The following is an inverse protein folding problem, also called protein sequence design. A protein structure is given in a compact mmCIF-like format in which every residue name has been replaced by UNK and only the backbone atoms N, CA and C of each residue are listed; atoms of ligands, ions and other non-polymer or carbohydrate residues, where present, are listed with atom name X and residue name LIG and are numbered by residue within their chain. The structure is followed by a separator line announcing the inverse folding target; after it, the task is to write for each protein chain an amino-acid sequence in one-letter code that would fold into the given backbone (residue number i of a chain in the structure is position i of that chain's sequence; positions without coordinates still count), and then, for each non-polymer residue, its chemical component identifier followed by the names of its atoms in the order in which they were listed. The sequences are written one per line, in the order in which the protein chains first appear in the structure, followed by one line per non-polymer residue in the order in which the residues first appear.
data_IF_354834134908
#
_entry.id   IF_354834134908
#
_cell.length_a   1.000
_cell.length_b   1.000
_cell.length_c   1.000
_cell.angle_alpha   90.00
_cell.angle_beta   90.00
_cell.angle_gamma   90.00
#
_symmetry.space_group_name_H-M   'P 1'
#
loop_
_entity.id
_entity.type
_entity.pdbx_description
1 polymer ?
#
# COMPACT_ATOMS: atom_id res chain seq x y z
N UNK A 1 -10.22 6.63 10.38
CA UNK A 1 -9.13 6.45 9.35
C UNK A 1 -7.82 7.02 10.67
N UNK A 2 -6.76 6.93 10.83
CA UNK A 2 -6.14 7.55 11.91
C UNK A 2 -5.05 8.30 10.94
N UNK A 3 -4.32 9.32 11.36
CA UNK A 3 -3.58 9.40 10.50
C UNK A 3 -2.12 9.31 9.92
N UNK A 4 -1.57 8.06 10.32
CA UNK A 4 -0.60 7.05 10.58
C UNK A 4 -1.42 5.87 8.90
N UNK A 5 -2.08 5.64 9.27
CA UNK A 5 -2.92 5.13 8.03
C UNK A 5 -3.78 5.73 7.18
N UNK A 6 -4.39 6.87 7.17
CA UNK A 6 -4.30 7.95 6.24
C UNK A 6 -2.90 7.72 5.26
N UNK A 7 -1.80 7.99 5.92
CA UNK A 7 -0.52 8.78 5.51
C UNK A 7 -0.03 7.29 4.85
N UNK A 8 -0.08 6.25 4.87
CA UNK A 8 0.25 4.87 4.43
C UNK A 8 -0.56 4.73 3.29
N UNK A 9 -1.92 4.83 3.31
CA UNK A 9 -2.94 4.94 2.24
C UNK A 9 -2.49 5.64 0.70
N UNK A 10 -1.99 6.86 1.34
CA UNK A 10 -1.85 8.08 0.35
C UNK A 10 -0.35 7.48 -0.20
N UNK A 11 0.69 6.94 0.56
CA UNK A 11 1.73 6.49 0.02
C UNK A 11 1.87 4.97 -1.06
N UNK A 12 0.67 4.32 -0.27
CA UNK A 12 0.51 3.13 -1.63
C UNK A 12 -0.33 3.70 -2.85
N UNK A 13 -1.04 4.61 -2.64
CA UNK A 13 -1.63 5.17 -3.68
C UNK A 13 -0.41 5.99 -4.59
N UNK A 14 0.33 6.29 -4.50
CA UNK A 14 1.12 7.48 -5.20
C UNK A 14 1.91 6.49 -5.71
N UNK A 15 2.75 5.44 -5.11
CA UNK A 15 3.61 4.37 -5.55
C UNK A 15 2.92 4.04 -6.75
N UNK A 16 1.60 3.62 -6.65
CA UNK A 16 1.46 2.38 -7.69
C UNK A 16 0.73 3.34 -8.67
N UNK A 17 0.13 4.83 -8.61
CA UNK A 17 -0.23 5.65 -9.39
C UNK A 17 1.21 5.90 -10.36
N UNK A 18 1.90 6.37 -9.82
CA UNK A 18 3.65 6.61 -10.43
C UNK A 18 4.30 5.46 -11.63
N UNK A 19 3.96 4.16 -10.59
CA UNK A 19 4.00 2.80 -11.89
C UNK A 19 3.13 2.58 -13.25
N UNK A 20 2.00 3.15 -12.44
CA UNK A 20 0.72 2.86 -13.62
C UNK A 20 1.33 3.90 -14.55
N UNK A 21 1.66 5.43 -14.71
CA UNK A 21 1.69 6.30 -15.66
C UNK A 21 2.92 6.24 -16.05
N UNK A 22 3.72 5.59 -16.06
CA UNK A 22 5.11 5.10 -16.44
C UNK A 22 5.27 3.41 -17.02
N UNK A 23 3.93 2.87 -16.89
CA UNK A 23 3.59 1.73 -17.47
C UNK A 23 4.87 0.53 -16.81
N UNK A 24 5.28 0.61 -15.58
CA UNK A 24 5.56 -0.24 -14.95
C UNK A 24 4.95 -1.42 -14.22
N UNK A 25 5.14 -2.68 -14.85
CA UNK A 25 3.99 -4.00 -14.16
C UNK A 25 4.80 -5.09 -13.12
N UNK A 26 4.63 -4.97 -11.95
CA UNK A 26 3.01 -4.95 -11.39
C UNK A 26 3.12 -3.21 -10.68
N UNK A 27 1.57 -2.61 -11.27
CA UNK A 27 1.35 -1.19 -10.67
C UNK A 27 1.16 -1.68 -9.73
N UNK A 28 1.84 -2.12 -8.81
CA UNK A 28 1.25 -2.15 -7.47
C UNK A 28 2.49 -1.85 -6.47
N UNK A 29 2.14 -1.55 -4.80
CA UNK A 29 3.24 -1.10 -4.08
C UNK A 29 3.99 -2.26 -3.17
N UNK A 30 4.84 -2.08 -3.27
CA UNK A 30 5.93 -3.02 -2.17
C UNK A 30 6.26 -2.78 -0.83
N UNK A 31 5.97 -3.52 0.16
CA UNK A 31 6.37 -2.97 1.65
C UNK A 31 7.73 -2.41 1.66
N UNK A 32 8.66 -2.76 1.10
CA UNK A 32 9.60 -2.28 0.69
C UNK A 32 10.01 -0.69 0.19
N UNK A 33 9.15 -0.23 -0.79
CA UNK A 33 8.83 1.28 -1.92
C UNK A 33 8.03 1.93 -0.48
N UNK A 34 7.03 0.90 0.45
CA UNK A 34 5.83 1.74 1.39
C UNK A 34 7.00 2.10 2.33
N UNK A 35 7.87 1.56 2.76
CA UNK A 35 9.24 1.88 4.26
C UNK A 35 9.82 3.02 3.67
N UNK A 36 10.23 2.79 2.42
CA UNK A 36 11.58 3.85 1.62
C UNK A 36 10.81 4.97 1.65
N UNK A 37 9.58 5.52 1.33
CA UNK A 37 8.56 6.63 1.51
C UNK A 37 8.34 7.27 2.63
N UNK A 38 8.12 6.23 3.97
CA UNK A 38 7.85 6.42 5.16
C UNK A 38 8.95 6.18 6.18
N UNK A 39 10.15 6.71 5.96
CA UNK A 39 11.12 6.39 6.62
C UNK A 39 11.11 6.99 8.01
N UNK A 40 10.14 8.26 8.03
CA UNK A 40 10.29 9.14 9.10
C UNK A 40 8.86 8.63 10.29
N UNK A 41 8.48 7.74 9.77
CA UNK A 41 7.40 6.55 10.31
C UNK A 41 7.77 5.34 10.70
N UNK A 42 7.66 5.01 11.95
CA UNK A 42 7.55 3.67 12.65
C UNK A 42 7.20 2.54 11.79
N UNK A 43 7.83 1.74 11.25
CA UNK A 43 7.84 0.56 10.86
C UNK A 43 6.89 -0.38 11.54
N UNK A 44 6.63 -1.14 12.58
CA UNK A 44 5.45 -1.15 13.13
C UNK A 44 4.43 -0.74 13.15
N UNK A 45 4.17 0.82 13.15
CA UNK A 45 3.21 1.16 13.13
C UNK A 45 2.64 1.28 11.85
N UNK A 46 3.69 1.51 10.99
CA UNK A 46 3.64 1.26 9.30
C UNK A 46 2.73 0.00 8.92
N UNK A 47 3.53 -0.83 9.41
CA UNK A 47 2.66 -2.85 9.08
C UNK A 47 1.71 -2.96 9.83
N UNK A 48 1.37 -2.03 11.23
CA UNK A 48 0.07 -2.13 11.80
C UNK A 48 -1.30 -1.55 11.14
N UNK A 49 -0.99 -0.29 10.19
CA UNK A 49 -1.78 0.35 9.73
C UNK A 49 -2.50 -0.26 8.19
N UNK A 50 -1.09 -1.25 7.29
CA UNK A 50 -1.15 -1.75 6.60
C UNK A 50 -2.15 -2.84 6.64
N UNK A 51 -1.77 -3.91 7.87
CA UNK A 51 -2.74 -4.77 8.12
C UNK A 51 -4.42 -4.12 8.39
N UNK A 52 -4.10 -2.99 8.91
CA UNK A 52 -5.60 -2.54 9.55
C UNK A 52 -6.43 -2.05 8.42
N UNK A 53 -5.59 -1.82 7.02
CA UNK A 53 -6.30 -0.96 6.03
C UNK A 53 -6.66 -2.05 4.60
N UNK A 54 -5.73 -3.66 5.43
CA UNK A 54 -6.55 -4.73 4.43
C UNK A 54 -7.13 -5.08 4.87
N UNK A 55 -7.70 -5.25 6.34
CA UNK A 55 -8.63 -5.57 7.04
C UNK A 55 -10.10 -5.05 6.65
N UNK A 56 -9.95 -3.80 6.60
CA UNK A 56 -11.04 -2.88 6.25
C UNK A 56 -11.45 -3.15 4.99
N UNK A 57 -10.92 -3.75 4.07
CA UNK A 57 -10.90 -3.84 2.59
C UNK A 57 -10.49 -2.58 1.89
N UNK A 58 -9.28 -1.50 2.30
CA UNK A 58 -8.89 -0.61 1.88
C UNK A 58 -8.45 -1.12 0.79
N UNK A 59 -7.19 -1.94 1.44
CA UNK A 59 -5.78 -2.37 0.20
C UNK A 59 -6.23 -4.49 0.32
N UNK A 60 -5.71 -4.24 -0.85
CA UNK A 60 -5.51 -5.64 -1.06
C UNK A 60 -3.73 -6.33 -0.63
N UNK A 61 -3.85 -7.76 -0.10
CA UNK A 61 -2.21 -7.82 -0.03
C UNK A 61 -2.59 -9.07 -1.05
N UNK A 62 -0.79 -9.63 -1.76
CA UNK A 62 -0.37 -10.56 -2.65
C UNK A 62 -0.52 -12.25 -2.36
N UNK A 63 -0.31 -12.97 -2.77
CA UNK A 63 -0.49 -14.81 -2.74
C UNK A 63 0.81 -15.10 -3.05
N UNK A 64 1.39 -14.75 -4.14
CA UNK A 64 3.26 -15.06 -4.47
C UNK A 64 4.37 -14.94 -3.74
N UNK A 65 5.61 -15.46 -3.50
CA UNK A 65 6.92 -15.49 -2.89
C UNK A 65 7.98 -14.01 -2.78
N UNK A 66 6.99 -12.74 -3.32
CA UNK A 66 6.95 -11.49 -3.50
C UNK A 66 5.66 -11.21 -2.58
N UNK A 67 5.16 -11.52 -2.03
CA UNK A 67 3.59 -11.55 -0.81
C UNK A 67 3.39 -10.30 -0.81
N UNK A 68 4.72 -9.41 -0.18
CA UNK A 68 4.20 -8.07 0.30
C UNK A 68 4.12 -7.13 -0.69
N UNK A 69 3.13 -6.43 -1.50
CA UNK A 69 2.78 -6.08 -2.44
C UNK A 69 1.26 -5.67 -2.07
N UNK A 70 0.88 -4.40 -1.87
CA UNK A 70 -0.60 -4.18 -1.96
C UNK A 70 -0.62 -2.89 -3.26
N UNK A 71 -1.87 -3.48 -2.98
CA UNK A 71 -3.05 -2.75 -4.06
C UNK A 71 -4.29 -1.90 -3.33
N UNK A 72 -4.80 -0.75 -4.01
CA UNK A 72 -5.49 0.14 -3.42
C UNK A 72 -6.66 -0.27 -4.20
N UNK A 73 -7.78 -0.90 -3.08
CA UNK A 73 -9.48 -1.39 -3.72
C UNK A 73 -9.90 0.31 -3.66
N UNK A 74 -9.94 0.74 -4.80
CA UNK A 74 -10.94 2.27 -5.65
C UNK A 74 -12.29 0.76 -5.79
N UNK A 75 -13.29 0.95 -4.63
CA UNK A 75 -14.43 0.58 -5.26
C UNK A 75 -14.91 0.38 -6.28
N UNK A 76 -14.73 -0.21 -7.12
CA UNK A 76 -15.94 -0.26 -8.31
C UNK A 76 -16.14 -1.77 -8.11
N UNK A 77 -17.61 -2.12 -7.82
CA UNK A 77 -18.40 -3.27 -7.65
C UNK A 77 -18.21 -3.45 -9.51
N UNK A 78 -17.49 -4.69 -10.07
CA UNK A 78 -18.40 -5.52 -11.03
C UNK A 78 -19.69 -5.61 -11.01
#
# INVERSE_FOLDING_TARGET
MNEIEQKTFNTVAHISAGKALSKLIPTTATMGEIFSLMKDADSEEVRKALRSLTRSGRLTYGRTINDFYFKINTDGKE
#
